data_IF_988471026349
#
_entry.id   IF_988471026349
#
_cell.length_a   1.000
_cell.length_b   1.000
_cell.length_c   1.000
_cell.angle_alpha   90.00
_cell.angle_beta   90.00
_cell.angle_gamma   90.00
#
_symmetry.space_group_name_H-M   'P 1'
#
loop_
_entity.id
_entity.type
_entity.pdbx_description
1 polymer ?
#
# COMPACT_ATOMS: atom_id res chain seq x y z
N UNK A 1 6.92 -2.69 -4.52
CA UNK A 1 6.43 -3.77 -4.92
C UNK A 1 6.46 -5.19 -4.47
N UNK A 2 7.85 -5.59 -4.64
CA UNK A 2 8.33 -7.21 -4.18
C UNK A 2 7.41 -7.90 -3.01
N UNK A 3 7.56 -6.63 -1.64
CA UNK A 3 6.96 -7.35 -0.64
C UNK A 3 5.40 -6.99 -0.70
N UNK A 4 5.00 -5.76 -1.28
CA UNK A 4 3.32 -5.99 -1.45
C UNK A 4 2.99 -6.69 -1.96
N UNK A 5 2.90 -7.24 -3.09
CA UNK A 5 3.07 -8.87 -3.96
C UNK A 5 2.14 -9.69 -2.91
N UNK A 6 2.73 -10.00 -1.90
CA UNK A 6 2.52 -10.80 -1.24
C UNK A 6 0.94 -10.33 -0.42
N UNK A 7 0.40 -8.99 -0.22
CA UNK A 7 -0.58 -8.97 0.14
C UNK A 7 -1.77 -8.94 -0.97
N UNK A 8 -1.54 -8.74 -2.16
CA UNK A 8 -1.84 -8.62 -3.28
C UNK A 8 -2.21 -10.47 -4.40
N UNK A 9 -1.75 -11.10 -3.11
CA UNK A 9 -1.52 -12.41 -3.85
C UNK A 9 -2.55 -13.35 -3.11
N UNK A 10 -3.77 -12.62 -2.58
CA UNK A 10 -5.26 -13.07 -2.07
C UNK A 10 -5.60 -13.32 -3.55
N UNK A 11 -6.47 -14.64 -3.63
CA UNK A 11 -7.49 -14.86 -4.25
C UNK A 11 -8.98 -13.86 -4.02
N UNK A 12 -9.27 -14.08 -2.81
CA UNK A 12 -10.36 -13.33 -2.25
C UNK A 12 -10.29 -12.19 -1.61
N UNK A 13 -10.76 -11.41 -1.38
CA UNK A 13 -11.05 -10.28 -0.30
C UNK A 13 -11.34 -10.14 1.24
N UNK A 14 -11.03 -10.66 1.81
CA UNK A 14 -12.04 -11.28 3.60
C UNK A 14 -10.60 -9.64 4.01
N UNK A 15 -11.75 -10.02 5.68
CA UNK A 15 -10.98 -9.27 7.22
C UNK A 15 -9.61 -9.23 7.13
N UNK A 16 -9.27 -10.99 7.29
CA UNK A 16 -8.25 -11.37 7.28
C UNK A 16 -6.83 -11.27 6.47
N UNK A 17 -7.51 -10.85 5.37
CA UNK A 17 -6.28 -10.28 3.87
C UNK A 17 -5.34 -9.02 4.36
N UNK A 18 -5.88 -8.20 5.50
CA UNK A 18 -4.79 -7.24 5.90
C UNK A 18 -4.07 -7.86 6.60
N UNK A 19 -3.73 -8.80 7.02
CA UNK A 19 -3.02 -9.14 7.83
C UNK A 19 -1.82 -10.27 6.72
N UNK A 20 -2.55 -10.49 5.79
CA UNK A 20 -1.17 -11.01 4.62
C UNK A 20 -0.34 -10.10 4.35
N UNK A 21 0.61 -9.97 5.10
CA UNK A 21 1.43 -8.84 4.42
C UNK A 21 3.50 -9.45 4.81
N UNK A 22 3.96 -9.20 3.89
CA UNK A 22 5.79 -9.29 4.15
C UNK A 22 5.97 -8.47 5.84
N UNK A 23 6.91 -9.71 6.13
CA UNK A 23 7.67 -8.94 7.65
C UNK A 23 8.50 -7.90 7.24
N UNK A 24 9.40 -8.01 6.10
CA UNK A 24 9.56 -6.80 5.98
C UNK A 24 9.01 -5.54 5.96
N UNK A 25 7.92 -5.82 4.86
CA UNK A 25 6.96 -4.60 4.64
C UNK A 25 6.15 -3.81 5.69
N UNK A 26 5.83 -5.07 6.99
CA UNK A 26 5.67 -4.70 8.01
C UNK A 26 6.24 -3.68 8.90
N UNK A 27 7.96 -4.12 8.86
CA UNK A 27 8.74 -3.05 9.25
C UNK A 27 9.14 -1.97 8.89
N UNK A 28 9.18 -1.83 7.54
CA UNK A 28 9.18 -0.69 6.74
C UNK A 28 7.90 0.27 7.20
N UNK A 29 6.74 -0.07 6.92
CA UNK A 29 5.35 0.87 7.74
C UNK A 29 5.53 0.95 8.71
N UNK A 30 5.82 0.35 9.70
CA UNK A 30 5.94 0.63 11.03
C UNK A 30 7.27 1.68 11.14
N UNK A 31 8.33 1.72 11.23
CA UNK A 31 9.32 2.71 10.62
C UNK A 31 9.12 3.93 10.04
N UNK A 32 8.62 3.91 8.93
CA UNK A 32 7.44 4.98 8.40
C UNK A 32 6.56 5.76 9.68
N UNK A 33 5.65 4.66 9.89
CA UNK A 33 4.43 5.24 11.04
C UNK A 33 5.07 5.97 12.04
N UNK A 34 6.26 5.63 12.77
CA UNK A 34 6.73 6.15 13.45
C UNK A 34 7.74 7.65 13.07
N UNK A 35 8.38 7.54 12.21
CA UNK A 35 9.14 8.71 12.19
C UNK A 35 7.65 9.94 11.76
N UNK A 36 6.53 9.77 11.09
CA UNK A 36 6.00 10.27 10.73
C UNK A 36 4.79 10.59 12.04
N UNK A 37 4.24 9.84 12.94
CA UNK A 37 3.99 10.44 14.11
C UNK A 37 5.08 11.31 15.20
N UNK A 38 6.08 11.11 14.73
CA UNK A 38 6.67 11.71 15.62
C UNK A 38 7.75 13.01 15.21
N UNK A 39 7.54 13.23 14.05
CA UNK A 39 7.59 14.57 12.81
C UNK A 39 6.41 15.22 13.54
N UNK A 40 5.14 14.38 13.19
CA UNK A 40 3.71 15.28 13.28
C UNK A 40 3.85 15.83 15.25
N UNK A 41 4.05 14.91 15.91
CA UNK A 41 4.02 15.39 17.39
C UNK A 41 5.60 16.66 17.47
N UNK A 42 6.69 16.06 17.37
CA UNK A 42 7.01 17.61 16.94
C UNK A 42 7.12 18.76 16.49
N UNK A 43 6.42 18.72 15.65
CA UNK A 43 5.45 20.14 14.76
C UNK A 43 4.94 20.61 15.49
N UNK A 44 3.77 19.63 15.86
CA UNK A 44 2.94 19.94 16.87
C UNK A 44 2.96 20.77 18.58
N UNK A 45 4.02 20.44 18.76
CA UNK A 45 5.08 20.93 20.27
C UNK A 45 5.69 21.91 19.97
N UNK A 46 6.27 22.06 18.63
CA UNK A 46 6.69 23.61 18.28
C UNK A 46 6.02 24.47 18.20
N UNK A 47 5.17 24.30 17.83
CA UNK A 47 3.69 25.66 18.10
C UNK A 47 2.96 25.87 18.92
N UNK A 48 2.58 24.13 19.81
CA UNK A 48 1.67 24.43 21.13
C UNK A 48 2.45 24.44 22.69
N UNK A 49 3.68 24.20 22.53
CA UNK A 49 4.43 23.66 23.50
C UNK A 49 3.85 23.14 24.63
N UNK A 50 3.76 23.10 25.17
CA UNK A 50 3.36 22.22 26.88
C UNK A 50 1.21 22.43 26.87
N UNK A 51 0.71 22.88 25.72
CA UNK A 51 -0.58 22.58 25.46
C UNK A 51 -0.38 20.79 25.12
N UNK A 52 0.42 20.40 24.13
CA UNK A 52 0.49 19.10 23.80
C UNK A 52 0.54 18.14 24.88
N UNK A 53 -0.21 17.76 25.39
CA UNK A 53 -0.13 16.69 26.00
C UNK A 53 0.09 14.84 25.61
N UNK A 54 0.40 14.20 26.78
CA UNK A 54 0.35 12.92 26.57
C UNK A 54 -0.59 12.62 26.17
N UNK A 55 -1.80 12.56 26.44
CA UNK A 55 -3.32 12.35 26.59
C UNK A 55 -3.74 12.43 25.11
N UNK A 56 -3.51 13.87 24.21
CA UNK A 56 -3.94 14.26 23.11
C UNK A 56 -3.05 13.35 22.08
N UNK A 57 -1.74 13.25 22.60
CA UNK A 57 -0.99 12.04 21.57
C UNK A 57 -1.64 10.55 21.54
N UNK A 58 -2.15 10.23 23.07
CA UNK A 58 -2.14 8.62 22.94
C UNK A 58 -4.15 8.52 22.60
N UNK A 59 -4.52 9.60 22.29
CA UNK A 59 -6.21 9.93 21.90
C UNK A 59 -6.13 9.98 20.54
N UNK A 60 -5.16 10.73 19.69
CA UNK A 60 -4.66 10.87 18.17
C UNK A 60 -4.53 9.41 18.21
N UNK A 61 -3.40 8.31 18.27
CA UNK A 61 -3.05 6.93 18.69
C UNK A 61 -4.43 6.18 18.71
N UNK A 62 -5.00 5.88 19.36
CA UNK A 62 -6.47 5.63 19.36
C UNK A 62 -7.50 5.68 18.56
N UNK A 63 -7.39 6.77 17.66
CA UNK A 63 -8.28 7.10 16.80
C UNK A 63 -7.62 6.55 15.33
N UNK A 64 -6.51 6.85 15.15
CA UNK A 64 -5.58 5.91 14.58
C UNK A 64 -5.96 4.36 14.27
N UNK A 65 -5.79 3.99 15.33
CA UNK A 65 -6.41 1.96 16.04
C UNK A 65 -7.27 2.17 15.34
N UNK A 66 -8.30 2.61 15.93
CA UNK A 66 -9.69 2.60 15.74
C UNK A 66 -10.12 2.42 14.22
N UNK A 67 -9.92 3.36 13.43
CA UNK A 67 -9.93 3.59 12.42
C UNK A 67 -8.95 2.60 11.24
N UNK A 68 -7.76 2.04 11.94
CA UNK A 68 -7.18 0.91 10.54
C UNK A 68 -7.99 -0.59 11.34
N UNK A 69 -8.89 -0.27 12.54
CA UNK A 69 -8.92 -1.69 12.88
C UNK A 69 -10.79 -1.86 12.16
N UNK A 70 -11.47 -0.62 11.84
CA UNK A 70 -12.65 -0.28 11.04
C UNK A 70 -12.53 -0.58 9.66
N UNK A 71 -11.66 0.55 9.28
CA UNK A 71 -11.59 0.92 7.87
C UNK A 71 -10.83 0.01 7.07
N UNK A 72 -9.85 -1.11 7.78
CA UNK A 72 -8.78 -1.70 6.68
C UNK A 72 -9.77 -3.01 6.73
N UNK A 73 -10.25 -3.65 7.62
CA UNK A 73 -11.51 -4.52 7.66
C UNK A 73 -12.12 -4.42 6.60
N UNK A 74 -13.38 -3.64 6.88
CA UNK A 74 -14.35 -2.86 6.12
C UNK A 74 -13.59 -2.84 3.81
N UNK A 75 -12.37 -2.63 3.98
CA UNK A 75 -11.66 -2.35 2.67
C UNK A 75 -11.55 -3.84 2.04
N UNK A 76 -11.22 -4.67 3.03
CA UNK A 76 -10.93 -6.13 2.65
C UNK A 76 -11.74 -7.30 2.63
N UNK A 77 -13.45 -6.81 3.18
CA UNK A 77 -14.56 -7.39 3.12
C UNK A 77 -14.95 -7.92 1.87
N UNK A 78 -15.77 -9.01 1.76
CA UNK A 78 -16.12 -9.21 0.37
C UNK A 78 -17.62 -8.06 -0.01
N UNK A 79 -17.67 -7.15 0.82
CA UNK A 79 -19.07 -6.52 0.56
C UNK A 79 -18.21 -4.92 -0.35
N UNK A 80 -18.48 -4.75 -1.51
CA UNK A 80 -18.04 -3.63 -2.15
C UNK A 80 -18.86 -2.86 -2.00
N UNK A 81 -18.50 -1.70 -1.28
CA UNK A 81 -19.40 -0.29 -0.37
C UNK A 81 -18.61 1.01 -1.28
N UNK A 82 -19.71 1.41 -2.51
CA UNK A 82 -19.36 2.84 -3.06
C UNK A 82 -19.71 3.74 -2.12
N UNK A 83 -18.60 5.07 -2.25
CA UNK A 83 -19.28 5.98 -1.89
C UNK A 83 -19.58 7.07 -2.92
N UNK A 84 -20.58 8.22 -2.92
CA UNK A 84 -20.72 8.98 -3.85
C UNK A 84 -19.42 9.60 -4.54
N UNK A 85 -19.84 9.78 -5.96
CA UNK A 85 -18.74 10.28 -6.30
C UNK A 85 -17.57 11.45 -5.98
N UNK A 86 -18.22 12.47 -5.57
CA UNK A 86 -17.54 13.33 -4.80
C UNK A 86 -16.69 13.08 -3.87
N UNK A 87 -17.32 12.68 -2.60
CA UNK A 87 -16.90 11.54 -1.81
C UNK A 87 -15.38 10.93 -2.00
N UNK A 88 -15.87 10.42 -3.00
CA UNK A 88 -14.49 8.81 -3.63
C UNK A 88 -13.17 9.59 -3.92
N UNK A 89 -13.58 11.27 -4.48
CA UNK A 89 -12.33 11.97 -4.45
C UNK A 89 -11.27 12.18 -3.34
N UNK A 90 -12.31 12.32 -2.32
CA UNK A 90 -11.66 12.77 -0.95
C UNK A 90 -11.12 11.49 -0.28
N UNK A 91 -12.14 10.75 -0.03
CA UNK A 91 -11.89 9.38 1.22
C UNK A 91 -12.09 8.20 0.10
N UNK A 92 -11.28 7.41 0.48
CA UNK A 92 -10.98 5.87 -0.45
C UNK A 92 -12.08 5.19 -0.10
N UNK A 93 -12.86 4.78 -0.69
CA UNK A 93 -14.25 3.66 -0.70
C UNK A 93 -13.66 2.32 -0.67
N UNK A 94 -14.08 1.26 0.10
CA UNK A 94 -14.05 0.15 0.33
C UNK A 94 -14.09 -0.48 -1.36
N UNK A 95 -14.93 0.05 -2.27
CA UNK A 95 -14.90 -0.57 -3.56
C UNK A 95 -13.73 0.06 -4.52
N UNK A 96 -13.35 1.36 -4.27
CA UNK A 96 -11.98 1.87 -4.84
C UNK A 96 -10.91 0.89 -4.42
N UNK A 97 -10.78 0.54 -3.32
CA UNK A 97 -9.65 -0.50 -2.79
C UNK A 97 -9.78 -1.80 -3.12
N UNK A 98 -10.95 -2.11 -3.54
CA UNK A 98 -11.50 -3.68 -4.12
C UNK A 98 -10.54 -3.43 -5.69
N UNK A 99 -10.83 -2.38 -6.62
CA UNK A 99 -9.83 -1.43 -7.71
C UNK A 99 -8.46 -2.01 -7.29
N UNK A 100 -7.62 -1.52 -6.64
CA UNK A 100 -6.61 -1.41 -6.08
C UNK A 100 -6.19 -2.87 -6.23
N UNK A 101 -7.01 -4.09 -5.67
CA UNK A 101 -6.57 -5.27 -5.56
C UNK A 101 -6.97 -6.12 -6.97
N UNK A 102 -7.62 -5.94 -8.22
CA UNK A 102 -8.13 -5.90 -9.30
C UNK A 102 -6.50 -6.21 -9.98
N UNK A 103 -7.16 -7.55 -10.67
CA UNK A 103 -5.81 -7.91 -11.72
C UNK A 103 -6.11 -7.35 -13.30
N UNK A 104 -7.42 -6.55 -13.16
CA UNK A 104 -7.61 -5.82 -14.80
C UNK A 104 -7.14 -5.14 -14.83
N UNK A 105 -6.21 -4.95 -16.48
CA UNK A 105 -5.37 -4.04 -16.70
C UNK A 105 -5.46 -2.98 -16.53
N UNK A 106 -6.74 -2.04 -16.89
CA UNK A 106 -7.41 -0.66 -16.52
C UNK A 106 -7.09 -0.60 -15.25
N UNK A 107 -6.96 -1.33 -14.34
CA UNK A 107 -6.74 -1.12 -12.90
C UNK A 107 -5.56 -1.17 -12.12
N UNK A 108 -4.56 -1.73 -13.45
CA UNK A 108 -3.08 -1.45 -12.76
C UNK A 108 -2.54 -0.14 -12.33
N UNK A 109 -1.90 -0.01 -10.68
CA UNK A 109 -1.33 1.41 -10.63
C UNK A 109 -2.71 2.27 -10.33
N UNK A 110 -3.91 1.58 -9.85
CA UNK A 110 -4.80 2.68 -9.37
C UNK A 110 -5.30 2.48 -8.08
N UNK A 111 -5.48 3.88 -7.75
CA UNK A 111 -6.12 3.74 -6.00
C UNK A 111 -4.99 3.31 -4.84
N UNK A 112 -3.80 3.64 -4.73
CA UNK A 112 -2.91 3.92 -3.78
C UNK A 112 -3.29 4.03 -2.51
N UNK A 113 -3.87 5.22 -2.57
CA UNK A 113 -4.58 5.97 -1.04
C UNK A 113 -5.00 4.72 -0.14
N UNK A 114 -4.83 4.70 0.91
CA UNK A 114 -5.52 3.84 1.95
C UNK A 114 -6.56 4.25 2.81
N UNK A 115 -6.77 5.60 2.92
CA UNK A 115 -7.70 6.39 3.68
C UNK A 115 -8.33 7.60 2.39
N UNK A 116 -6.84 8.37 1.86
CA UNK A 116 -7.58 9.50 1.62
C UNK A 116 -7.10 9.27 -0.19
N UNK A 117 -8.24 9.30 -0.80
CA UNK A 117 -7.68 9.23 -2.36
C UNK A 117 -7.65 10.73 -2.90
N UNK A 118 -7.88 11.59 -2.27
CA UNK A 118 -7.03 12.95 -3.20
C UNK A 118 -5.88 13.13 -3.53
N UNK A 119 -4.35 12.27 -2.47
CA UNK A 119 -3.51 11.77 -3.52
C UNK A 119 -3.58 11.02 -4.59
N UNK A 120 -4.77 10.12 -4.82
CA UNK A 120 -4.82 9.53 -6.33
C UNK A 120 -5.46 10.61 -6.90
N UNK A 121 -6.15 11.11 -7.02
CA UNK A 121 -6.76 12.42 -7.73
C UNK A 121 -5.36 13.55 -8.39
N UNK A 122 -4.47 14.08 -7.05
CA UNK A 122 -3.21 15.14 -7.28
C UNK A 122 -2.41 14.23 -8.49
N UNK A 123 -2.41 12.58 -8.20
CA UNK A 123 -1.14 11.78 -9.26
C UNK A 123 -1.46 11.86 -10.31
N UNK A 124 -2.96 11.40 -10.71
CA UNK A 124 -3.83 11.02 -11.66
C UNK A 124 -3.95 9.56 -11.18
N UNK A 125 -3.75 8.74 -10.50
CA UNK A 125 -3.94 6.79 -10.26
C UNK A 125 -5.28 6.82 -9.49
N UNK A 126 -5.83 7.84 -9.80
CA UNK A 126 -7.69 7.90 -9.50
C UNK A 126 -8.47 7.04 -10.42
N UNK A 127 -9.38 5.82 -9.99
CA UNK A 127 -10.24 5.22 -10.71
C UNK A 127 -11.46 5.13 -9.79
N UNK A 128 -12.36 5.07 -10.01
CA UNK A 128 -14.06 5.66 -9.65
C UNK A 128 -14.58 4.30 -9.89
N UNK A 129 -15.12 3.49 -8.51
CA UNK A 129 -16.28 2.51 -8.72
C UNK A 129 -17.21 2.32 -9.40
N UNK A 130 -17.48 1.08 -9.91
CA UNK A 130 -18.46 1.47 -10.89
C UNK A 130 -19.42 0.34 -9.73
N UNK A 131 -20.95 0.35 -9.90
CA UNK A 131 -21.54 -0.20 -9.31
C UNK A 131 -21.90 -1.93 -10.28
N UNK A 132 -21.72 -2.57 -8.89
CA UNK A 132 -21.90 -4.05 -10.05
C UNK A 132 -21.03 -4.29 -10.38
N UNK A 133 -19.76 -3.60 -10.41
CA UNK A 133 -18.38 -4.37 -11.31
C UNK A 133 -17.63 -5.62 -10.82
N UNK A 134 -17.94 -6.48 -11.56
CA UNK A 134 -16.88 -8.07 -11.05
C UNK A 134 -15.57 -8.27 -11.27
N UNK A 135 -15.26 -7.98 -10.07
CA UNK A 135 -13.49 -7.99 -10.27
C UNK A 135 -12.64 -8.95 -9.76
N UNK A 136 -11.54 -9.59 -10.61
CA UNK A 136 -11.00 -10.68 -10.33
C UNK A 136 -9.58 -10.29 -9.52
N UNK A 137 -9.42 -10.49 -8.54
CA UNK A 137 -8.35 -10.74 -7.25
C UNK A 137 -7.16 -11.91 -7.71
N UNK A 138 -5.85 -11.32 -6.84
CA UNK A 138 -4.70 -12.48 -7.26
C UNK A 138 -3.38 -11.53 -7.85
N UNK A 139 -2.93 -12.36 -8.26
CA UNK A 139 -1.03 -11.87 -9.17
C UNK A 139 -1.34 -12.03 -10.48
N UNK A 140 -1.63 -11.60 -10.98
CA UNK A 140 -1.30 -11.40 -12.80
C UNK A 140 -0.12 -11.12 -13.15
N UNK A 141 0.41 -11.67 -13.99
CA UNK A 141 2.08 -11.82 -14.54
C UNK A 141 3.51 -11.28 -13.65
N UNK A 142 2.94 -11.84 -12.25
CA UNK A 142 3.96 -11.62 -11.42
C UNK A 142 4.79 -13.41 -10.88
N UNK A 143 6.03 -13.01 -10.38
CA UNK A 143 7.38 -14.38 -10.01
C UNK A 143 7.01 -15.31 -9.04
N UNK A 144 5.76 -15.16 -8.00
CA UNK A 144 5.69 -16.07 -7.00
C UNK A 144 5.07 -17.64 -7.77
N UNK A 145 6.32 -18.15 -7.10
CA UNK A 145 6.26 -19.85 -7.63
C UNK A 145 5.12 -20.74 -7.31
N UNK A 146 4.61 -20.35 -6.01
CA UNK A 146 3.36 -20.86 -5.45
C UNK A 146 2.77 -20.20 -4.18
N UNK A 147 1.80 -18.84 -4.45
CA UNK A 147 1.59 -18.16 -3.42
C UNK A 147 0.98 -18.32 -2.40
N UNK A 148 0.29 -19.78 -2.50
CA UNK A 148 -0.03 -20.44 -1.44
C UNK A 148 0.73 -20.96 -0.37
N UNK A 149 1.87 -21.24 -0.54
CA UNK A 149 2.97 -21.27 0.36
C UNK A 149 4.17 -20.16 0.87
N UNK A 150 3.91 -20.64 2.50
CA UNK A 150 4.51 -19.87 3.45
C UNK A 150 6.21 -19.86 2.67
N UNK A 151 6.85 -20.19 2.28
CA UNK A 151 7.94 -20.23 1.64
C UNK A 151 7.98 -19.84 0.08
N UNK A 152 7.27 -19.60 -0.38
CA UNK A 152 7.00 -18.52 -1.64
C UNK A 152 6.99 -17.10 -1.08
N UNK A 153 6.03 -16.92 -0.26
CA UNK A 153 5.40 -15.93 0.08
C UNK A 153 6.54 -15.45 0.85
N UNK A 154 7.26 -15.75 1.69
CA UNK A 154 8.25 -15.28 2.38
C UNK A 154 10.02 -14.94 1.72
N UNK A 155 10.33 -15.99 0.96
CA UNK A 155 11.75 -16.19 0.16
C UNK A 155 11.66 -15.48 -1.30
N UNK A 156 11.05 -15.55 -2.27
CA UNK A 156 10.56 -15.07 -3.67
C UNK A 156 10.69 -13.51 -3.49
N UNK A 157 10.25 -12.59 -2.88
CA UNK A 157 10.13 -11.09 -2.75
C UNK A 157 11.44 -11.17 -1.93
N UNK A 158 12.20 -11.39 -1.35
CA UNK A 158 13.46 -11.31 -0.96
C UNK A 158 14.24 -11.67 -1.91
N UNK A 159 14.72 -12.96 -2.42
CA UNK A 159 15.17 -13.58 -3.77
C UNK A 159 15.13 -12.36 -4.91
N UNK A 160 13.85 -11.36 -5.04
CA UNK A 160 13.86 -10.58 -6.22
C UNK A 160 14.45 -9.20 -6.01
N UNK A 161 13.75 -8.66 -4.71
CA UNK A 161 14.97 -7.53 -4.32
C UNK A 161 16.46 -7.95 -4.25
N UNK A 162 16.95 -8.75 -3.88
CA UNK A 162 18.39 -9.21 -3.90
C UNK A 162 18.90 -9.11 -5.90
N UNK A 163 18.30 -9.97 -6.46
CA UNK A 163 18.24 -9.97 -7.75
C UNK A 163 18.25 -8.42 -8.71
N UNK A 164 17.67 -7.65 -8.01
CA UNK A 164 16.94 -6.26 -8.57
C UNK A 164 18.61 -5.78 -8.21
N UNK A 165 18.67 -5.30 -6.67
CA UNK A 165 19.87 -4.65 -6.34
C UNK A 165 21.24 -5.24 -7.17
N UNK A 166 21.17 -6.52 -7.31
CA UNK A 166 22.89 -7.31 -7.91
C UNK A 166 22.66 -6.19 -9.32
N UNK A 167 21.40 -6.73 -9.93
CA UNK A 167 21.56 -5.82 -11.72
C UNK A 167 21.60 -4.41 -11.50
N UNK A 168 21.14 -3.73 -10.66
CA UNK A 168 21.47 -2.19 -10.03
C UNK A 168 23.28 -2.22 -10.00
N UNK A 169 23.38 -2.97 -9.42
CA UNK A 169 24.63 -2.85 -8.70
C UNK A 169 25.97 -3.17 -10.17
N UNK A 170 25.51 -3.74 -10.73
CA UNK A 170 26.22 -4.07 -12.18
C UNK A 170 25.71 -3.31 -12.95
N UNK A 171 25.31 -2.69 -13.42
CA UNK A 171 24.84 -1.17 -14.61
C UNK A 171 25.59 -0.30 -14.02
N UNK A 172 26.01 0.15 -11.98
CA UNK A 172 26.88 1.26 -12.06
C UNK A 172 28.02 1.00 -12.18
N UNK A 173 28.71 -0.37 -12.33
CA UNK A 173 30.00 -0.76 -12.43
C UNK A 173 30.42 -0.97 -13.95
N UNK A 174 29.42 -0.88 -14.86
CA UNK A 174 29.80 -1.10 -16.42
C UNK A 174 30.84 0.01 -16.72
N UNK A 175 31.99 0.65 -17.17
CA UNK A 175 32.68 1.57 -17.83
C UNK A 175 31.43 2.11 -18.85
N UNK A 176 31.64 3.34 -18.32
CA UNK A 176 30.85 4.42 -19.30
C UNK A 176 31.35 4.21 -21.06
N UNK A 177 31.02 3.53 -22.03
CA UNK A 177 31.33 3.30 -23.00
C UNK A 177 30.64 4.62 -23.52
N UNK A 178 32.27 5.68 -23.88
CA UNK A 178 32.38 6.71 -24.52
C UNK A 178 32.41 6.18 -25.75
N UNK A 179 30.55 6.58 -26.45
CA UNK A 179 30.70 6.35 -28.41
C UNK A 179 31.25 7.29 -28.40
N UNK A 180 32.80 7.24 -29.05
CA UNK A 180 33.34 7.95 -29.83
C UNK A 180 32.91 7.47 -31.06
N UNK A 181 32.15 8.32 -31.65
CA UNK A 181 31.82 8.69 -33.31
C UNK A 181 32.59 9.83 -33.84
N UNK A 182 33.81 8.76 -34.49
CA UNK A 182 34.37 9.98 -35.49
C UNK A 182 33.86 10.05 -36.72
#
# INVERSE_FOLDING_TARGET
WSFHKVHHSASALNPFTVFRTHPAEAILFSVRSALVQGISTAVFFFFFGNQVTLVMVLGASIFTFAFNLLGSNLRHSPVSISYWHPIELILMSPAQHHIHHSTAEEHIDRNFGVALSVWDWIFGTLCHSKAGEQLNYGLSGTKLTNPHTLKSLYFDPIQEVGSTLLHFVHQLNLPFQRENSA
#
